data_IF_989468362224
#
_entry.id   IF_989468362224
#
_cell.length_a   1.000
_cell.length_b   1.000
_cell.length_c   1.000
_cell.angle_alpha   90.00
_cell.angle_beta   90.00
_cell.angle_gamma   90.00
#
_symmetry.space_group_name_H-M   'P 1'
#
loop_
_entity.id
_entity.type
_entity.pdbx_description
1 polymer ?
#
# COMPACT_ATOMS: atom_id res chain seq x y z
N UNK A 1 34.77 37.79 25.45
CA UNK A 1 33.76 37.42 26.21
C UNK A 1 31.86 37.67 25.12
N UNK A 2 32.28 38.84 24.51
CA UNK A 2 30.92 39.18 23.72
C UNK A 2 30.52 38.32 22.74
N UNK A 3 31.27 37.19 21.87
CA UNK A 3 31.04 36.41 21.07
C UNK A 3 30.33 35.20 22.15
N UNK A 4 30.55 35.25 23.38
CA UNK A 4 30.21 33.87 24.07
C UNK A 4 28.37 33.73 24.59
N UNK A 5 28.08 35.37 24.81
CA UNK A 5 26.93 35.84 24.97
C UNK A 5 26.04 35.48 24.07
N UNK A 6 26.39 36.42 23.04
CA UNK A 6 25.95 36.01 21.13
C UNK A 6 25.53 34.30 21.63
N UNK A 7 26.14 33.48 21.49
CA UNK A 7 26.83 32.45 21.50
C UNK A 7 25.25 31.21 21.96
N UNK A 8 25.35 31.85 23.37
CA UNK A 8 24.34 31.88 24.65
C UNK A 8 22.64 32.07 24.04
N UNK A 9 22.63 33.04 23.66
CA UNK A 9 21.29 33.62 23.45
C UNK A 9 20.70 33.08 21.73
N UNK A 10 21.43 32.66 20.81
CA UNK A 10 21.29 32.07 19.58
C UNK A 10 20.54 30.35 19.90
N UNK A 11 21.61 29.32 21.02
CA UNK A 11 21.40 28.22 21.39
C UNK A 11 19.65 28.13 21.44
N UNK A 12 18.87 28.70 22.27
CA UNK A 12 17.46 28.54 22.86
C UNK A 12 16.56 28.70 21.28
N UNK A 13 16.92 29.83 20.33
CA UNK A 13 16.21 29.87 18.92
C UNK A 13 16.83 29.17 18.18
N UNK A 14 17.43 28.59 18.11
CA UNK A 14 18.15 27.01 17.23
C UNK A 14 17.60 26.20 17.32
N UNK A 15 17.50 25.64 18.84
CA UNK A 15 16.60 24.58 19.36
C UNK A 15 15.25 24.68 19.66
N UNK A 16 14.81 25.68 19.80
CA UNK A 16 13.77 25.92 19.87
C UNK A 16 12.55 26.09 18.99
N UNK A 17 12.74 26.36 17.84
CA UNK A 17 12.31 26.48 16.83
C UNK A 17 11.85 25.53 16.11
N UNK A 18 13.13 24.23 15.81
CA UNK A 18 12.76 23.18 15.38
C UNK A 18 11.88 22.10 16.70
N UNK A 19 12.20 22.29 17.84
CA UNK A 19 11.61 21.67 18.10
C UNK A 19 9.70 22.53 18.60
N UNK A 20 9.21 23.59 18.74
CA UNK A 20 8.19 23.92 18.06
C UNK A 20 7.69 23.49 17.11
N UNK A 21 8.66 23.52 15.70
CA UNK A 21 7.88 22.45 14.74
C UNK A 21 7.92 21.35 14.44
N UNK A 22 8.30 20.87 15.29
CA UNK A 22 8.17 18.92 15.74
C UNK A 22 7.06 18.97 15.99
N UNK A 23 6.87 19.55 17.67
CA UNK A 23 5.37 19.62 17.92
C UNK A 23 4.38 20.24 17.32
N UNK A 24 4.53 21.01 16.42
CA UNK A 24 3.22 20.89 15.47
C UNK A 24 3.00 20.53 14.66
N UNK A 25 4.01 19.65 14.19
CA UNK A 25 3.98 18.33 13.29
C UNK A 25 3.21 16.87 13.96
N UNK A 26 4.01 16.84 15.04
CA UNK A 26 3.37 15.21 15.61
C UNK A 26 2.24 15.50 16.43
N UNK A 27 1.91 16.70 17.09
CA UNK A 27 0.68 16.94 17.97
C UNK A 27 -0.42 17.87 17.58
N UNK A 28 -0.06 19.36 17.02
CA UNK A 28 -0.89 20.28 17.17
C UNK A 28 -1.77 19.99 15.93
N UNK A 29 -1.03 19.57 14.50
CA UNK A 29 -1.62 19.15 13.48
C UNK A 29 -2.40 17.95 13.23
N UNK A 30 -1.94 16.74 13.35
CA UNK A 30 -2.84 16.13 13.84
C UNK A 30 -4.19 15.73 15.06
N UNK A 31 -4.24 16.20 15.96
CA UNK A 31 -4.85 16.62 16.47
C UNK A 31 -6.08 18.16 16.33
N UNK A 32 -5.73 18.95 15.12
CA UNK A 32 -6.65 20.15 14.51
C UNK A 32 -7.36 19.14 13.29
N UNK A 33 -7.36 18.06 12.80
CA UNK A 33 -7.67 17.42 11.82
C UNK A 33 -9.01 16.81 12.53
N UNK A 34 -8.10 15.96 13.52
CA UNK A 34 -9.00 15.18 14.55
C UNK A 34 -10.72 15.66 15.22
N UNK A 35 -10.04 17.11 15.54
CA UNK A 35 -11.23 17.79 15.84
C UNK A 35 -12.41 18.58 15.19
N UNK A 36 -11.48 18.62 14.04
CA UNK A 36 -12.68 18.87 12.74
C UNK A 36 -13.54 17.74 12.43
N UNK A 37 -12.67 16.95 12.10
CA UNK A 37 -13.58 15.47 11.45
C UNK A 37 -14.87 15.09 13.15
N UNK A 38 -14.14 15.10 14.50
CA UNK A 38 -15.39 14.61 15.71
C UNK A 38 -15.86 15.47 15.65
N UNK A 39 -16.12 17.25 15.10
CA UNK A 39 -17.31 18.01 15.18
C UNK A 39 -18.17 17.45 13.90
N UNK A 40 -17.77 16.69 13.13
CA UNK A 40 -18.70 16.09 12.40
C UNK A 40 -19.44 15.02 12.37
N UNK A 41 -18.97 14.13 13.80
CA UNK A 41 -19.40 12.87 14.03
C UNK A 41 -18.58 12.32 13.67
N UNK A 42 -17.39 12.40 13.23
CA UNK A 42 -16.46 11.04 12.78
C UNK A 42 -15.51 10.79 14.27
N UNK A 43 -15.72 9.75 14.30
CA UNK A 43 -15.10 8.98 15.71
C UNK A 43 -14.03 7.72 15.60
N UNK A 44 -13.23 7.24 16.42
CA UNK A 44 -12.29 6.56 16.17
C UNK A 44 -11.53 6.21 17.34
N UNK A 45 -10.75 4.94 17.35
CA UNK A 45 -9.70 4.79 18.73
C UNK A 45 -8.84 6.21 18.52
N UNK A 46 -8.48 6.46 19.52
CA UNK A 46 -7.33 6.72 20.19
C UNK A 46 -5.83 6.81 20.02
N UNK A 47 -5.49 7.76 19.47
CA UNK A 47 -4.25 7.32 19.06
C UNK A 47 -3.30 7.79 20.36
N UNK A 48 -1.68 7.45 19.92
CA UNK A 48 -0.49 7.66 20.69
C UNK A 48 -0.39 8.70 19.80
N UNK A 49 0.59 9.69 20.64
CA UNK A 49 1.50 10.61 20.44
C UNK A 49 2.48 10.55 19.61
N UNK A 50 3.59 9.28 19.37
CA UNK A 50 4.06 8.68 18.28
C UNK A 50 3.95 7.85 17.21
N UNK A 51 3.45 6.83 17.72
CA UNK A 51 3.00 5.88 17.13
C UNK A 51 1.06 5.91 16.75
N UNK A 52 0.30 6.47 16.53
CA UNK A 52 -0.88 6.89 16.59
C UNK A 52 -1.45 5.18 16.97
N UNK A 53 -2.11 4.49 16.28
CA UNK A 53 -2.55 3.11 16.58
C UNK A 53 -2.21 2.41 15.93
N UNK A 54 -0.81 2.66 15.73
CA UNK A 54 -0.08 0.91 15.36
C UNK A 54 0.41 -0.13 15.94
N UNK A 55 0.58 0.28 17.51
CA UNK A 55 0.93 -0.55 18.23
C UNK A 55 -0.72 -1.75 18.66
N UNK A 56 -1.66 -0.33 18.65
CA UNK A 56 -3.16 -1.21 19.29
C UNK A 56 -3.43 -2.26 17.91
N UNK A 57 -3.06 -1.56 16.29
CA UNK A 57 -3.48 -2.90 15.34
C UNK A 57 -2.44 -3.70 15.57
N UNK A 58 -1.34 -3.75 15.86
CA UNK A 58 -0.64 -4.70 16.28
C UNK A 58 -0.92 -5.76 17.37
N UNK A 59 -1.56 -5.07 17.94
CA UNK A 59 -1.74 -6.15 19.55
C UNK A 59 -3.12 -7.12 19.35
N UNK A 60 -3.67 -6.23 18.18
CA UNK A 60 -5.15 -6.60 17.82
C UNK A 60 -5.00 -8.05 16.70
N UNK A 61 -3.71 -7.69 16.05
CA UNK A 61 -3.44 -8.87 15.05
C UNK A 61 -2.59 -9.74 15.94
N UNK A 62 -2.04 -10.09 16.60
CA UNK A 62 -1.21 -11.30 17.74
C UNK A 62 -2.47 -11.78 18.35
N UNK A 63 -3.46 -11.10 18.83
CA UNK A 63 -4.70 -11.68 20.15
C UNK A 63 -5.52 -12.45 18.50
N UNK A 64 -5.97 -12.03 17.61
CA UNK A 64 -6.68 -12.70 16.82
C UNK A 64 -5.94 -13.87 16.02
N UNK A 65 -4.54 -13.93 16.20
CA UNK A 65 -3.74 -14.81 15.26
C UNK A 65 -3.73 -16.11 16.32
N UNK A 66 -4.13 -15.40 17.57
CA UNK A 66 -3.73 -16.70 18.47
C UNK A 66 -4.90 -17.49 18.75
N UNK A 67 -6.08 -16.59 18.54
CA UNK A 67 -7.29 -17.60 18.79
C UNK A 67 -7.90 -17.73 17.69
N UNK A 68 -7.63 -17.70 16.95
CA UNK A 68 -8.33 -18.03 15.49
C UNK A 68 -7.78 -19.46 15.04
N UNK A 69 -8.94 -20.83 15.34
CA UNK A 69 -8.77 -21.71 14.31
C UNK A 69 -8.91 -21.36 12.86
N UNK A 70 -8.15 -20.78 12.10
CA UNK A 70 -8.33 -21.16 10.73
C UNK A 70 -9.26 -21.15 10.11
N UNK A 71 -10.18 -20.10 10.11
CA UNK A 71 -11.13 -20.02 8.62
C UNK A 71 -10.58 -19.33 7.97
N UNK A 72 -11.02 -20.12 6.72
CA UNK A 72 -9.62 -19.51 5.56
C UNK A 72 -10.71 -18.92 4.30
N UNK A 73 -11.99 -18.86 5.16
CA UNK A 73 -13.12 -17.67 3.99
C UNK A 73 -12.82 -16.21 4.10
N UNK A 74 -11.75 -15.57 5.33
CA UNK A 74 -12.23 -14.29 5.64
C UNK A 74 -10.43 -13.40 5.96
N UNK A 75 -10.14 -13.32 4.63
CA UNK A 75 -8.55 -12.87 4.69
C UNK A 75 -8.69 -11.76 5.49
N UNK A 76 -9.33 -10.36 5.93
CA UNK A 76 -9.48 -9.71 6.48
C UNK A 76 -10.01 -9.77 7.96
N UNK A 77 -10.27 -10.77 8.24
CA UNK A 77 -10.12 -11.23 9.60
C UNK A 77 -8.98 -11.46 10.19
N UNK A 78 -8.01 -12.23 9.69
CA UNK A 78 -6.58 -12.34 9.84
C UNK A 78 -5.39 -11.11 9.79
N UNK A 79 -5.70 -10.63 8.49
CA UNK A 79 -4.76 -9.86 8.03
C UNK A 79 -5.19 -8.35 8.86
N UNK A 80 -6.04 -8.07 8.85
CA UNK A 80 -6.73 -6.37 9.23
C UNK A 80 -7.55 -6.60 10.38
N UNK A 81 -7.81 -7.47 11.57
CA UNK A 81 -8.67 -7.89 12.47
C UNK A 81 -9.43 -6.31 13.14
N UNK A 82 -8.37 -5.10 13.33
CA UNK A 82 -8.64 -3.86 13.56
C UNK A 82 -9.77 -3.40 12.92
N UNK A 83 -9.44 -3.72 11.51
CA UNK A 83 -10.99 -2.69 11.15
C UNK A 83 -12.46 -3.42 11.08
N UNK A 84 -12.20 -4.31 11.24
CA UNK A 84 -13.50 -5.38 11.71
C UNK A 84 -14.04 -4.69 13.08
N UNK A 85 -13.18 -4.93 14.01
CA UNK A 85 -13.64 -3.99 15.40
C UNK A 85 -13.46 -2.52 15.27
N UNK A 86 -13.05 -1.81 15.05
CA UNK A 86 -13.42 -0.41 14.86
C UNK A 86 -14.41 -0.10 13.77
N UNK A 87 -14.82 -1.31 13.48
CA UNK A 87 -16.05 -0.68 11.73
C UNK A 87 -17.23 -1.26 13.19
N UNK A 88 -17.06 -2.52 13.91
CA UNK A 88 -18.29 -2.41 14.71
C UNK A 88 -18.42 -1.30 15.69
N UNK A 89 -17.33 -1.03 16.47
CA UNK A 89 -17.33 0.24 17.24
C UNK A 89 -18.03 1.45 17.09
N UNK A 90 -17.04 2.07 16.12
CA UNK A 90 -17.19 3.48 15.39
C UNK A 90 -18.35 3.88 14.46
N UNK A 91 -18.15 2.25 13.51
CA UNK A 91 -18.92 2.36 12.14
C UNK A 91 -18.67 2.60 11.14
N UNK A 92 -19.69 2.61 9.68
CA UNK A 92 -18.78 2.42 8.57
C UNK A 92 -17.49 3.37 8.41
N UNK A 93 -17.69 4.36 8.79
CA UNK A 93 -16.68 5.56 8.88
C UNK A 93 -15.71 6.02 10.27
N UNK A 94 -14.67 5.90 10.69
CA UNK A 94 -13.91 6.24 11.46
C UNK A 94 -12.58 6.77 11.17
N UNK A 95 -12.13 7.07 12.11
CA UNK A 95 -11.09 8.01 12.15
C UNK A 95 -9.75 7.13 12.84
N UNK A 96 -8.39 6.69 12.09
CA UNK A 96 -7.33 6.34 13.08
C UNK A 96 -6.38 6.92 12.57
N UNK A 97 -4.71 6.96 13.00
CA UNK A 97 -3.46 7.31 12.92
C UNK A 97 -2.58 6.18 12.54
N UNK A 98 -1.37 6.92 12.06
CA UNK A 98 -0.04 5.84 11.81
C UNK A 98 0.92 6.72 11.71
N UNK A 99 1.28 6.93 13.47
CA UNK A 99 2.05 7.96 13.40
C UNK A 99 1.91 9.30 13.67
N UNK A 100 2.05 10.98 12.93
CA UNK A 100 1.68 11.98 12.91
C UNK A 100 0.71 11.57 11.42
N UNK A 101 0.51 10.54 10.84
CA UNK A 101 -0.71 10.83 9.81
C UNK A 101 -2.02 10.24 10.56
N UNK A 102 -2.89 11.09 10.08
CA UNK A 102 -4.38 10.67 10.49
C UNK A 102 -5.06 10.05 8.61
N UNK A 103 -5.46 9.15 8.76
CA UNK A 103 -6.26 8.08 7.97
C UNK A 103 -7.95 7.79 8.40
N UNK A 104 -8.44 8.47 7.52
CA UNK A 104 -10.23 8.45 7.59
C UNK A 104 -11.12 7.00 6.46
N UNK A 105 -11.19 6.21 7.61
CA UNK A 105 -11.66 4.90 6.81
C UNK A 105 -12.66 4.74 6.71
N UNK A 106 -13.54 4.73 5.24
CA UNK A 106 -14.76 5.00 4.58
C UNK A 106 -14.93 3.66 3.68
N UNK A 107 -16.01 2.94 4.73
CA UNK A 107 -16.66 1.71 4.30
C UNK A 107 -17.79 1.68 3.73
N UNK A 108 -18.73 3.18 3.69
CA UNK A 108 -20.06 3.40 3.62
C UNK A 108 -19.77 3.19 2.51
N UNK A 109 -21.19 2.75 1.25
CA UNK A 109 -20.91 2.68 0.06
C UNK A 109 -21.59 3.62 -1.05
N UNK A 110 -22.25 4.34 -0.31
CA UNK A 110 -22.75 6.04 -1.09
C UNK A 110 -21.73 6.96 -0.87
N UNK A 111 -20.98 7.37 0.02
CA UNK A 111 -19.64 7.68 0.13
C UNK A 111 -18.65 7.53 -0.68
N UNK A 112 -18.36 5.94 -0.50
CA UNK A 112 -16.87 5.52 -1.04
C UNK A 112 -17.43 5.92 -2.89
N UNK A 113 -18.78 6.05 -3.10
CA UNK A 113 -19.27 6.12 -4.55
C UNK A 113 -18.95 7.48 -4.89
N UNK A 114 -19.13 7.87 -3.83
CA UNK A 114 -19.03 9.60 -4.18
C UNK A 114 -17.42 10.11 -4.39
N UNK A 115 -16.61 9.22 -3.39
CA UNK A 115 -14.98 9.72 -3.50
C UNK A 115 -14.83 9.27 -4.83
N UNK A 116 -15.47 7.79 -5.38
CA UNK A 116 -14.78 7.64 -6.60
C UNK A 116 -14.94 8.57 -7.76
N UNK A 117 -16.23 9.31 -8.05
CA UNK A 117 -16.84 9.58 -8.73
C UNK A 117 -15.77 11.39 -8.71
N UNK A 118 -15.15 11.71 -7.65
CA UNK A 118 -14.30 12.98 -7.42
C UNK A 118 -13.22 12.94 -8.53
N UNK A 119 -13.45 13.89 -9.20
CA UNK A 119 -12.24 13.77 -10.18
C UNK A 119 -10.52 14.93 -9.35
N UNK A 120 -11.51 15.69 -8.33
CA UNK A 120 -9.97 16.44 -7.66
C UNK A 120 -8.85 15.91 -7.64
N UNK A 121 -7.80 16.32 -7.79
CA UNK A 121 -6.51 15.84 -7.66
C UNK A 121 -5.95 16.16 -6.29
N UNK A 122 -6.87 16.19 -5.30
CA UNK A 122 -7.07 16.39 -3.98
C UNK A 122 -7.13 15.66 -3.01
N UNK A 123 -8.00 14.06 -3.91
CA UNK A 123 -8.31 12.86 -2.84
C UNK A 123 -7.21 12.06 -3.94
N UNK A 124 -6.15 12.25 -4.37
CA UNK A 124 -5.16 11.87 -5.10
C UNK A 124 -3.80 11.06 -4.32
N UNK A 125 -3.08 10.06 -4.44
CA UNK A 125 -2.13 9.13 -4.01
C UNK A 125 -1.73 10.30 -3.01
N UNK A 126 -1.94 9.94 -1.52
CA UNK A 126 -0.64 10.88 -0.36
C UNK A 126 0.84 10.74 -0.98
N UNK A 127 1.03 11.85 -0.31
CA UNK A 127 3.00 12.62 -0.75
C UNK A 127 3.75 10.96 0.28
N UNK A 128 3.24 10.36 1.55
CA UNK A 128 3.83 9.14 1.71
C UNK A 128 4.21 8.01 0.64
N UNK A 129 2.66 7.60 0.07
CA UNK A 129 2.88 6.78 -0.67
C UNK A 129 3.93 6.61 -1.79
N UNK A 130 3.46 8.28 -2.19
CA UNK A 130 4.43 8.57 -3.70
C UNK A 130 6.24 8.30 -2.97
N UNK A 131 6.39 8.73 -2.45
CA UNK A 131 7.53 8.54 -1.86
C UNK A 131 8.51 7.38 -1.62
N UNK A 132 7.72 6.50 -0.78
CA UNK A 132 8.00 5.05 -0.42
C UNK A 132 8.01 4.05 -1.92
N UNK A 133 7.11 4.48 -2.57
CA UNK A 133 7.19 3.92 -4.17
C UNK A 133 7.95 4.05 -4.93
N UNK A 134 8.51 5.80 -5.50
CA UNK A 134 9.19 6.07 -5.88
C UNK A 134 10.34 5.68 -6.61
N UNK A 135 11.12 4.91 -5.69
CA UNK A 135 12.25 3.92 -5.94
C UNK A 135 11.90 2.61 -7.34
N UNK A 136 10.83 2.56 -6.89
CA UNK A 136 10.26 1.50 -7.81
C UNK A 136 9.38 1.43 -9.30
N UNK A 137 8.79 2.91 -8.92
CA UNK A 137 7.88 3.15 -10.18
C UNK A 137 8.05 4.71 -10.55
N UNK A 138 9.45 5.76 -10.04
CA UNK A 138 9.50 6.89 -10.54
C UNK A 138 8.53 8.03 -10.14
N UNK A 139 8.25 9.09 -10.85
CA UNK A 139 7.35 8.94 -10.91
C UNK A 139 5.91 8.79 -12.15
N UNK A 140 6.26 7.51 -12.52
CA UNK A 140 5.05 6.71 -13.18
C UNK A 140 3.56 6.59 -12.68
N UNK A 141 2.84 6.15 -12.94
CA UNK A 141 1.51 6.20 -13.17
C UNK A 141 0.86 5.79 -11.56
N UNK A 142 1.64 4.54 -11.03
CA UNK A 142 1.18 4.21 -10.06
C UNK A 142 1.32 5.10 -8.56
N UNK A 143 2.61 6.24 -8.93
CA UNK A 143 2.97 7.19 -7.91
C UNK A 143 2.32 8.57 -8.03
N UNK A 144 2.43 8.81 -9.41
CA UNK A 144 1.55 10.19 -10.08
C UNK A 144 0.51 10.72 -9.47
N UNK A 145 0.27 12.11 -9.60
CA UNK A 145 -1.25 12.43 -9.65
C UNK A 145 -1.67 13.63 -10.73
N UNK A 146 -2.57 14.12 -11.05
CA UNK A 146 -2.86 15.28 -11.60
C UNK A 146 -2.71 15.12 -13.14
N UNK A 147 -1.96 15.88 -13.95
CA UNK A 147 -2.07 15.99 -15.21
C UNK A 147 -0.78 15.08 -15.99
N UNK A 148 0.28 14.60 -15.14
CA UNK A 148 1.11 13.69 -15.06
C UNK A 148 0.54 12.15 -15.15
N UNK A 149 -0.46 12.32 -14.00
CA UNK A 149 -1.46 10.76 -14.05
C UNK A 149 -1.97 11.03 -15.19
N UNK A 150 -3.11 11.72 -15.62
CA UNK A 150 -3.94 12.19 -16.57
C UNK A 150 -3.13 11.15 -18.00
N UNK A 151 -1.91 12.03 -18.49
CA UNK A 151 -1.30 11.92 -19.73
C UNK A 151 -1.01 10.62 -19.75
N UNK A 152 0.15 10.08 -18.82
CA UNK A 152 0.26 8.80 -18.44
C UNK A 152 -0.96 7.64 -18.65
N UNK A 153 -2.27 7.61 -18.26
CA UNK A 153 -3.52 7.18 -18.19
C UNK A 153 -3.86 6.51 -19.64
N UNK A 154 -3.56 8.24 -20.41
CA UNK A 154 -4.18 8.76 -21.76
C UNK A 154 -3.71 7.67 -22.94
N UNK A 155 -1.83 7.56 -22.46
CA UNK A 155 -1.63 6.68 -22.92
C UNK A 155 -1.24 5.32 -22.99
N UNK A 156 -1.62 4.94 -22.18
CA UNK A 156 -1.88 3.08 -21.76
C UNK A 156 -2.83 3.10 -21.84
N UNK A 157 -4.01 3.71 -21.98
CA UNK A 157 -5.77 2.67 -21.77
C UNK A 157 -6.05 2.40 -23.76
N UNK A 158 -5.21 2.37 -24.54
CA UNK A 158 -5.33 2.15 -25.94
C UNK A 158 -4.87 0.49 -25.74
N UNK A 159 -3.97 0.24 -25.06
CA UNK A 159 -3.39 -1.35 -25.14
C UNK A 159 -3.97 -2.13 -24.18
N UNK A 160 -5.66 -1.62 -23.91
CA UNK A 160 -6.24 -2.53 -22.76
C UNK A 160 -7.46 -2.45 -23.71
N UNK A 161 -7.84 -2.05 -24.97
CA UNK A 161 -8.82 -2.06 -25.38
C UNK A 161 -9.38 -3.19 -26.20
N UNK A 162 -10.46 -3.91 -26.47
CA UNK A 162 -10.78 -5.00 -26.63
C UNK A 162 -10.05 -5.88 -27.62
N UNK A 163 -9.55 -5.06 -28.98
CA UNK A 163 -8.55 -6.07 -30.24
C UNK A 163 -7.57 -6.26 -29.82
N UNK A 164 -6.82 -5.55 -28.63
CA UNK A 164 -5.26 -5.72 -27.91
C UNK A 164 -5.81 -7.13 -27.08
N UNK A 165 -6.43 -6.74 -26.09
CA UNK A 165 -6.94 -8.32 -25.40
C UNK A 165 -7.07 -9.54 -25.96
N UNK A 166 -7.83 -9.57 -26.76
CA UNK A 166 -7.66 -10.49 -27.71
C UNK A 166 -7.07 -11.91 -28.22
N UNK A 167 -5.48 -10.25 -28.79
CA UNK A 167 -4.64 -10.84 -29.13
C UNK A 167 -3.87 -11.10 -27.76
N UNK A 168 -3.68 -10.45 -26.70
CA UNK A 168 -3.44 -11.31 -25.26
C UNK A 168 -3.90 -12.58 -25.17
N UNK A 169 -4.70 -12.52 -25.08
CA UNK A 169 -5.52 -13.89 -24.55
C UNK A 169 -4.75 -15.22 -24.92
N UNK A 170 -4.39 -15.15 -26.36
CA UNK A 170 -3.41 -16.25 -27.06
C UNK A 170 -2.31 -16.54 -26.67
N UNK A 171 -1.53 -15.48 -25.80
CA UNK A 171 0.02 -15.17 -25.06
C UNK A 171 -0.62 -16.25 -24.09
N UNK A 172 -1.61 -16.05 -23.26
CA UNK A 172 -1.48 -16.13 -21.97
C UNK A 172 -2.47 -17.66 -22.15
N UNK A 173 -2.79 -18.18 -23.04
CA UNK A 173 -3.05 -19.55 -22.98
C UNK A 173 -1.56 -20.48 -23.37
N UNK A 174 -0.71 -20.02 -24.00
CA UNK A 174 0.50 -20.76 -24.19
C UNK A 174 1.39 -20.25 -22.72
N UNK A 175 1.27 -19.16 -22.37
CA UNK A 175 1.93 -19.35 -20.99
C UNK A 175 1.58 -20.16 -20.01
N UNK A 176 0.27 -20.27 -20.04
CA UNK A 176 -0.35 -21.31 -19.20
C UNK A 176 -0.26 -22.61 -19.25
N UNK A 177 0.72 -23.47 -20.22
CA UNK A 177 0.93 -25.24 -20.55
C UNK A 177 2.04 -25.58 -19.72
N UNK A 178 3.20 -24.71 -19.38
CA UNK A 178 4.51 -25.23 -18.56
C UNK A 178 3.74 -25.61 -17.29
N UNK A 179 3.14 -24.55 -16.42
CA UNK A 179 2.40 -25.26 -14.83
C UNK A 179 1.72 -25.77 -14.87
N UNK A 180 0.53 -26.03 -15.80
CA UNK A 180 -0.40 -27.26 -16.21
C UNK A 180 0.54 -28.86 -16.71
N UNK A 181 1.64 -28.34 -17.45
CA UNK A 181 2.42 -29.91 -17.92
C UNK A 181 3.23 -30.29 -16.41
N UNK A 182 3.71 -29.54 -15.73
CA UNK A 182 4.38 -29.23 -14.23
C UNK A 182 3.30 -29.93 -13.72
N UNK A 183 2.17 -29.86 -13.44
CA UNK A 183 0.66 -29.78 -12.21
C UNK A 183 0.45 -31.68 -12.80
N UNK A 184 0.25 -31.92 -13.99
CA UNK A 184 0.12 -32.92 -14.29
C UNK A 184 1.42 -33.76 -14.29
N UNK A 185 2.67 -33.73 -14.38
CA UNK A 185 3.50 -34.57 -14.15
C UNK A 185 3.78 -34.89 -12.74
N UNK A 186 3.89 -34.14 -12.04
CA UNK A 186 3.41 -34.44 -10.55
C UNK A 186 1.84 -35.57 -9.79
N UNK A 187 1.03 -35.03 -10.49
CA UNK A 187 -0.23 -35.94 -10.40
C UNK A 187 0.24 -37.25 -11.11
N UNK A 188 0.19 -37.72 -11.60
CA UNK A 188 1.06 -38.74 -12.21
C UNK A 188 1.85 -39.40 -11.76
N UNK A 189 2.98 -38.72 -11.15
CA UNK A 189 4.15 -39.64 -10.41
C UNK A 189 3.34 -40.05 -8.59
N UNK A 190 2.23 -39.40 -8.38
CA UNK A 190 2.00 -39.76 -7.16
C UNK A 190 0.56 -40.72 -7.01
N UNK A 191 0.04 -40.64 -8.61
CA UNK A 191 -1.08 -42.06 -8.84
C UNK A 191 -2.07 -41.39 -8.29
N UNK A 192 -2.58 -40.18 -8.14
CA UNK A 192 -4.07 -39.78 -7.46
C UNK A 192 -3.90 -38.13 -7.42
N UNK A 193 -4.11 -37.83 -5.90
CA UNK A 193 -4.31 -36.63 -5.59
C UNK A 193 -2.60 -36.35 -4.94
N UNK A 194 -2.62 -34.44 -4.73
CA UNK A 194 -1.23 -33.76 -4.49
C UNK A 194 -1.64 -32.75 -4.00
N UNK A 195 -1.45 -32.35 -2.59
CA UNK A 195 -1.29 -30.92 -2.62
C UNK A 195 0.02 -29.81 -3.07
N UNK A 196 -0.26 -28.70 -3.81
CA UNK A 196 0.43 -28.69 -4.98
C UNK A 196 0.64 -26.77 -4.08
N UNK A 197 1.81 -26.09 -4.19
CA UNK A 197 1.96 -24.95 -3.51
C UNK A 197 1.94 -23.82 -4.63
N UNK A 198 1.14 -23.43 -4.98
CA UNK A 198 1.26 -22.84 -6.67
C UNK A 198 1.80 -21.27 -6.43
N UNK A 199 1.94 -21.11 -5.42
CA UNK A 199 2.82 -19.10 -5.57
C UNK A 199 3.57 -19.00 -6.69
N UNK A 200 4.75 -19.67 -6.36
CA UNK A 200 5.55 -19.95 -7.60
C UNK A 200 5.17 -19.76 -8.91
N UNK A 201 4.56 -21.09 -9.16
CA UNK A 201 3.73 -21.25 -10.35
C UNK A 201 3.41 -19.94 -11.01
N UNK A 202 1.82 -19.72 -10.12
CA UNK A 202 1.04 -18.13 -10.24
C UNK A 202 2.20 -16.79 -10.98
N UNK A 203 2.94 -17.01 -9.87
CA UNK A 203 3.71 -15.90 -10.20
C UNK A 203 4.68 -15.96 -11.13
N UNK A 204 5.76 -16.92 -11.57
CA UNK A 204 5.96 -17.27 -13.16
C UNK A 204 5.20 -16.76 -13.93
N UNK A 205 3.93 -17.61 -14.03
CA UNK A 205 2.90 -17.74 -15.11
C UNK A 205 2.70 -16.16 -15.24
N UNK A 206 2.40 -15.51 -14.45
CA UNK A 206 1.93 -13.75 -14.39
C UNK A 206 2.74 -12.95 -14.91
N UNK A 207 4.23 -13.45 -14.92
CA UNK A 207 5.54 -13.00 -15.20
C UNK A 207 5.78 -12.88 -16.41
N UNK A 208 6.01 -14.02 -17.29
CA UNK A 208 6.02 -14.71 -18.42
C UNK A 208 4.61 -14.38 -18.98
N UNK A 209 2.92 -14.08 -18.86
CA UNK A 209 2.27 -13.77 -19.53
C UNK A 209 2.62 -11.78 -19.65
N UNK A 210 2.67 -10.93 -18.38
CA UNK A 210 3.17 -9.80 -19.65
C UNK A 210 4.81 -9.44 -19.97
N UNK A 211 5.33 -9.95 -19.92
CA UNK A 211 6.70 -10.25 -20.57
C UNK A 211 6.88 -10.92 -22.19
N UNK A 212 5.43 -11.02 -22.14
CA UNK A 212 5.28 -11.53 -23.60
C UNK A 212 3.98 -10.69 -24.40
N UNK A 213 3.14 -10.27 -23.71
CA UNK A 213 2.58 -9.30 -23.88
C UNK A 213 3.40 -7.57 -24.29
N UNK A 214 4.15 -7.36 -23.08
CA UNK A 214 4.85 -6.66 -23.31
C UNK A 214 6.29 -6.27 -24.00
N UNK A 215 6.56 -7.15 -24.55
CA UNK A 215 8.34 -7.10 -24.87
C UNK A 215 7.94 -8.07 -25.74
N UNK A 216 6.95 -9.22 -26.47
CA UNK A 216 7.17 -9.93 -27.65
C UNK A 216 8.01 -11.29 -27.86
N UNK A 217 8.75 -10.81 -28.96
CA UNK A 217 9.81 -12.05 -29.38
C UNK A 217 10.97 -11.75 -28.42
N UNK A 218 11.29 -10.39 -27.41
CA UNK A 218 12.31 -10.29 -26.69
C UNK A 218 11.89 -10.96 -25.09
N UNK A 219 10.91 -11.64 -24.92
CA UNK A 219 10.05 -11.56 -23.71
C UNK A 219 10.86 -12.03 -22.25
N UNK A 220 12.70 -12.86 -23.11
CA UNK A 220 13.56 -13.04 -22.27
C UNK A 220 14.13 -11.67 -21.48
N UNK A 221 14.57 -11.22 -22.25
CA UNK A 221 14.65 -9.34 -21.80
C UNK A 221 13.43 -9.28 -20.61
N UNK A 222 12.19 -9.17 -20.84
CA UNK A 222 10.99 -9.11 -20.07
C UNK A 222 11.19 -9.99 -18.69
N UNK A 223 11.29 -11.24 -18.71
CA UNK A 223 11.79 -11.68 -17.40
C UNK A 223 12.61 -11.45 -16.62
N UNK A 224 13.88 -11.28 -17.13
CA UNK A 224 14.74 -10.69 -16.36
C UNK A 224 14.98 -9.42 -15.69
N UNK A 225 14.07 -8.11 -16.64
CA UNK A 225 13.17 -6.99 -16.04
C UNK A 225 12.74 -7.41 -14.52
N UNK A 226 11.34 -8.62 -14.73
CA UNK A 226 10.27 -8.80 -13.89
C UNK A 226 11.11 -9.64 -12.18
N UNK A 227 12.20 -10.26 -13.02
CA UNK A 227 13.30 -10.69 -12.18
C UNK A 227 14.11 -9.60 -10.88
N UNK A 228 14.91 -8.69 -11.37
CA UNK A 228 15.32 -7.36 -10.97
C UNK A 228 13.99 -6.56 -10.43
N UNK A 229 12.79 -6.50 -10.85
CA UNK A 229 11.68 -5.45 -10.06
C UNK A 229 11.45 -6.79 -8.84
N UNK A 230 11.57 -7.75 -8.86
CA UNK A 230 10.97 -8.65 -7.61
C UNK A 230 12.08 -8.13 -6.31
N UNK A 231 13.64 -8.08 -6.56
CA UNK A 231 14.02 -7.98 -6.18
C UNK A 231 14.15 -6.61 -5.28
N UNK A 232 14.24 -5.47 -5.70
CA UNK A 232 14.22 -4.50 -5.68
C UNK A 232 13.05 -4.51 -4.67
N UNK A 233 11.29 -5.25 -5.34
CA UNK A 233 10.24 -4.72 -4.42
C UNK A 233 10.58 -5.74 -2.78
N UNK A 234 11.20 -6.95 -2.90
CA UNK A 234 11.94 -7.45 -1.69
C UNK A 234 12.73 -6.46 -0.60
N UNK A 235 13.59 -6.13 -1.01
CA UNK A 235 14.57 -5.03 -0.53
C UNK A 235 13.75 -3.93 -0.08
N UNK A 236 13.00 -3.29 -0.53
CA UNK A 236 11.95 -2.22 0.00
C UNK A 236 10.99 -2.70 0.81
N UNK A 237 10.43 -3.63 0.96
CA UNK A 237 9.32 -4.32 1.73
C UNK A 237 10.39 -4.74 2.97
N UNK A 238 11.42 -4.94 3.27
CA UNK A 238 12.40 -5.10 4.38
C UNK A 238 12.45 -4.00 4.85
N UNK A 239 12.21 -2.64 4.85
CA UNK A 239 12.58 -1.34 5.08
C UNK A 239 11.47 -0.79 5.75
N UNK A 240 9.99 -1.24 4.75
CA UNK A 240 8.86 -0.54 5.61
C UNK A 240 7.77 -1.57 6.19
N UNK A 241 8.51 -1.61 7.40
CA UNK A 241 7.73 -2.72 8.33
C UNK A 241 6.68 -1.60 9.13
N UNK A 242 6.51 -0.37 9.01
CA UNK A 242 5.72 0.17 9.72
C UNK A 242 5.82 1.86 9.41
N UNK A 243 4.36 2.35 8.46
CA UNK A 243 4.27 3.64 8.28
C UNK A 243 4.62 4.85 9.07
N UNK A 244 4.47 4.52 10.78
CA UNK A 244 4.73 5.22 11.85
C UNK A 244 5.85 6.10 11.82
N UNK A 245 6.66 5.97 11.91
CA UNK A 245 7.91 7.02 11.45
C UNK A 245 8.93 7.16 10.22
N UNK A 246 8.46 6.46 9.23
CA UNK A 246 8.92 6.61 7.97
C UNK A 246 7.82 7.71 6.95
N UNK A 247 6.98 7.59 7.93
CA UNK A 247 5.57 8.66 6.94
C UNK A 247 6.23 9.57 7.19
N UNK A 248 7.33 10.52 7.99
CA UNK A 248 8.06 11.61 8.67
C UNK A 248 8.78 12.23 7.55
N UNK A 249 9.38 10.97 7.05
CA UNK A 249 10.68 11.47 6.33
C UNK A 249 10.71 11.43 4.88
#
# INVERSE_FOLDING_TARGET
MEKLHLLALLLPILLGLPLLYICDILWLRPERIRKKLRKQGVRGPRPTLFYGNTQEMKRIRQEAVSAQKQDTSNYISTLFPHFLIWRETYGSVFLYSTGAVEILFVSDPGMVKDMSHCTSSELGKPIYIQKSRKPLFGDGILVSNGDIWAYQRKVIAPEFFMEKIKIMIELIVEASVPPLEAWESMLDDAGGSREIDVDGYLRNFSADVIARACFGSDFTTGEEIFYKLRQLQKAISQQDTLVGLSAVW
#
